data_IF_959711740156
#
_entry.id   IF_959711740156
#
_cell.length_a   1.000
_cell.length_b   1.000
_cell.length_c   1.000
_cell.angle_alpha   90.00
_cell.angle_beta   90.00
_cell.angle_gamma   90.00
#
_symmetry.space_group_name_H-M   'P 1'
#
loop_
_entity.id
_entity.type
_entity.pdbx_description
1 polymer ?
#
# COMPACT_ATOMS: atom_id res chain seq x y z
N UNK A 1 -12.28 -4.45 3.22
CA UNK A 1 -11.00 -4.47 2.99
C UNK A 1 -11.42 -6.28 2.18
N UNK A 2 -12.53 -6.90 2.10
CA UNK A 2 -13.19 -8.31 1.38
C UNK A 2 -13.75 -8.08 0.28
N UNK A 3 -14.58 -6.71 0.12
CA UNK A 3 -15.16 -6.41 -0.99
C UNK A 3 -13.61 -5.90 -2.08
N UNK A 4 -12.35 -5.07 -1.70
CA UNK A 4 -11.70 -4.62 -2.51
C UNK A 4 -10.79 -5.85 -3.13
N UNK A 5 -10.63 -6.84 -2.37
CA UNK A 5 -10.13 -8.01 -2.93
C UNK A 5 -10.63 -8.66 -3.83
N UNK A 6 -12.46 -8.92 -3.14
CA UNK A 6 -13.20 -9.77 -4.28
C UNK A 6 -13.67 -8.68 -5.83
N UNK A 7 -13.06 -7.85 -5.48
CA UNK A 7 -13.39 -7.24 -6.84
C UNK A 7 -12.26 -6.79 -7.92
N UNK A 8 -10.77 -6.70 -7.30
CA UNK A 8 -10.06 -6.80 -7.79
C UNK A 8 -9.70 -8.66 -8.24
N UNK A 9 -9.79 -9.25 -7.65
CA UNK A 9 -8.81 -11.04 -7.76
C UNK A 9 -10.23 -11.43 -9.18
N UNK A 10 -11.58 -11.18 -8.67
CA UNK A 10 -12.91 -11.23 -9.81
C UNK A 10 -13.04 -10.50 -11.07
N UNK A 11 -12.69 -9.62 -10.97
CA UNK A 11 -12.51 -8.33 -11.83
C UNK A 11 -12.00 -9.32 -13.29
N UNK A 12 -12.38 -8.07 -15.01
CA UNK A 12 -11.66 -8.17 -15.89
C UNK A 12 -11.05 -7.34 -16.13
N UNK A 13 -9.64 -7.61 -16.56
CA UNK A 13 -8.94 -8.93 -16.27
C UNK A 13 -8.94 -9.00 -14.71
N UNK A 14 -8.73 -10.39 -14.28
CA UNK A 14 -8.81 -10.54 -12.73
C UNK A 14 -6.71 -10.14 -12.59
N UNK A 15 -6.90 -9.72 -11.36
CA UNK A 15 -5.77 -9.15 -10.36
C UNK A 15 -5.21 -9.86 -9.53
N UNK A 16 -4.48 -10.88 -10.16
CA UNK A 16 -3.49 -11.35 -8.83
C UNK A 16 -2.75 -10.49 -7.71
N UNK A 17 -3.11 -10.87 -6.68
CA UNK A 17 -2.90 -9.70 -5.07
C UNK A 17 -2.20 -10.70 -4.23
N UNK A 18 -0.74 -9.64 -3.46
CA UNK A 18 -0.07 -10.72 -2.54
C UNK A 18 -0.38 -9.98 -1.05
N UNK A 19 -1.05 -10.99 -0.50
CA UNK A 19 -1.26 -10.22 1.01
C UNK A 19 -1.04 -10.97 2.11
N UNK A 20 -0.49 -10.09 3.29
CA UNK A 20 -0.19 -10.32 3.99
C UNK A 20 -0.17 -12.02 5.29
N UNK A 21 -1.76 -12.02 5.33
CA UNK A 21 -2.15 -13.32 5.65
C UNK A 21 -1.98 -14.44 4.96
N UNK A 22 -2.06 -14.72 3.43
CA UNK A 22 -2.01 -15.33 2.45
C UNK A 22 -1.11 -16.17 2.06
N UNK A 23 -0.22 -15.13 1.69
CA UNK A 23 1.15 -15.16 0.84
C UNK A 23 2.64 -14.87 1.28
N UNK A 24 2.34 -14.53 2.63
CA UNK A 24 3.82 -14.69 3.17
C UNK A 24 4.20 -15.72 4.05
N UNK A 25 5.37 -15.62 3.67
CA UNK A 25 6.30 -17.23 3.81
C UNK A 25 6.95 -17.47 5.31
N UNK A 26 6.29 -18.43 5.89
CA UNK A 26 6.04 -18.97 7.13
C UNK A 26 7.74 -18.60 7.76
N UNK A 27 8.07 -18.73 8.77
CA UNK A 27 9.86 -18.71 8.77
C UNK A 27 10.53 -17.34 8.48
N UNK A 28 10.01 -16.83 7.44
CA UNK A 28 10.60 -15.54 7.19
C UNK A 28 10.12 -14.38 8.17
N UNK A 29 11.09 -13.27 8.65
CA UNK A 29 10.74 -11.93 8.77
C UNK A 29 9.41 -11.52 8.16
N UNK A 30 8.99 -10.42 9.30
CA UNK A 30 7.36 -9.87 8.37
C UNK A 30 8.30 -8.80 7.35
N UNK A 31 9.17 -7.79 7.73
CA UNK A 31 10.04 -6.92 7.21
C UNK A 31 10.68 -7.82 5.91
N UNK A 32 10.86 -8.64 5.96
CA UNK A 32 11.47 -9.45 4.51
C UNK A 32 10.59 -9.99 3.51
N UNK A 33 9.27 -10.57 4.50
CA UNK A 33 8.36 -10.70 3.48
C UNK A 33 7.19 -9.31 2.88
N UNK A 34 7.14 -8.74 3.77
CA UNK A 34 7.00 -7.47 2.98
C UNK A 34 7.93 -6.91 1.55
N UNK A 35 9.10 -7.17 1.92
CA UNK A 35 9.95 -6.47 0.47
C UNK A 35 9.82 -7.29 -0.31
N UNK A 36 10.30 -8.99 0.16
CA UNK A 36 10.62 -9.81 -1.21
C UNK A 36 9.22 -10.28 -1.84
N UNK A 37 7.77 -10.53 -1.09
CA UNK A 37 6.59 -11.07 -1.62
C UNK A 37 5.88 -9.70 -2.26
N UNK A 38 5.58 -8.96 -0.90
CA UNK A 38 4.45 -7.76 -1.26
C UNK A 38 5.53 -6.58 -1.73
N UNK A 39 6.43 -6.37 -2.12
CA UNK A 39 7.20 -4.93 -2.54
C UNK A 39 7.68 -5.53 -3.76
N UNK A 40 8.72 -6.55 -4.18
CA UNK A 40 9.74 -6.73 -4.68
C UNK A 40 8.34 -7.62 -5.59
N UNK A 41 8.04 -8.64 -5.47
CA UNK A 41 6.67 -9.32 -5.98
C UNK A 41 5.82 -8.81 -6.88
N UNK A 42 5.20 -7.45 -6.81
CA UNK A 42 4.06 -6.60 -7.05
C UNK A 42 4.75 -5.64 -8.07
N UNK A 43 3.96 -5.89 -9.01
CA UNK A 43 3.95 -4.57 -10.09
C UNK A 43 3.21 -3.03 -9.46
N UNK A 44 2.52 -3.49 -9.12
CA UNK A 44 1.71 -2.33 -8.30
C UNK A 44 1.21 -2.34 -6.60
N UNK A 45 1.32 -1.13 -6.03
CA UNK A 45 1.28 -1.54 -4.45
C UNK A 45 -0.13 -0.54 -4.51
N UNK A 46 -1.42 -1.38 -3.78
CA UNK A 46 -2.35 -0.75 -3.22
C UNK A 46 -2.21 -0.23 -1.29
N UNK A 47 -2.08 1.22 -1.15
CA UNK A 47 -1.88 1.73 0.01
C UNK A 47 -3.16 1.94 0.54
N UNK A 48 -4.72 1.42 1.30
CA UNK A 48 -5.57 1.50 1.97
C UNK A 48 -5.22 2.40 3.06
N UNK A 49 -5.72 3.78 2.93
CA UNK A 49 -5.98 4.86 4.08
C UNK A 49 -6.89 4.38 4.96
N UNK A 50 -6.86 4.23 6.21
CA UNK A 50 -7.98 4.35 6.99
C UNK A 50 -7.52 5.11 8.53
N UNK A 51 -8.48 5.91 9.52
CA UNK A 51 -8.49 6.47 10.22
C UNK A 51 -6.84 5.43 11.10
N UNK A 52 -7.67 3.69 11.02
CA UNK A 52 -7.02 3.22 11.85
C UNK A 52 -5.22 2.91 11.17
N UNK A 53 -5.42 2.66 9.95
CA UNK A 53 -3.54 3.17 9.08
C UNK A 53 -3.18 3.89 9.81
N UNK A 54 -3.70 5.46 9.89
CA UNK A 54 -3.55 6.77 10.62
C UNK A 54 -2.44 6.51 11.84
N UNK A 55 -3.29 6.28 12.42
CA UNK A 55 -3.20 5.73 14.44
C UNK A 55 -1.67 4.56 14.56
N UNK A 56 -1.63 3.41 13.30
CA UNK A 56 -1.14 2.20 13.64
C UNK A 56 0.43 3.06 13.00
N UNK A 57 0.92 2.96 14.38
CA UNK A 57 2.61 2.66 13.44
C UNK A 57 3.34 1.74 13.25
N UNK A 58 2.76 0.46 12.78
CA UNK A 58 3.41 -0.41 12.26
C UNK A 58 2.75 -0.23 10.41
N UNK A 59 1.67 -0.31 10.78
CA UNK A 59 1.37 0.73 8.84
C UNK A 59 1.94 2.21 8.90
N UNK A 60 2.45 2.64 9.24
CA UNK A 60 3.42 3.72 8.86
C UNK A 60 4.68 3.70 8.08
N UNK A 61 5.21 2.07 9.19
CA UNK A 61 6.46 1.49 8.40
C UNK A 61 6.55 1.25 7.70
N UNK A 62 5.68 0.21 7.23
CA UNK A 62 5.33 -0.34 5.99
C UNK A 62 5.04 0.25 4.70
N UNK A 63 4.94 1.46 5.02
CA UNK A 63 4.10 2.77 4.13
C UNK A 63 5.41 3.48 3.44
N UNK A 64 6.60 3.71 4.82
CA UNK A 64 7.95 4.15 4.78
C UNK A 64 8.88 3.28 3.71
N UNK A 65 8.99 2.03 4.40
CA UNK A 65 9.28 1.37 3.02
C UNK A 65 9.00 0.90 1.78
N UNK A 66 7.78 0.88 1.40
CA UNK A 66 7.19 1.37 0.00
C UNK A 66 7.81 2.70 -0.83
N UNK A 67 7.98 3.86 -0.12
CA UNK A 67 8.08 5.00 -0.62
C UNK A 67 9.24 4.76 -0.64
N UNK A 68 10.39 4.22 -0.04
CA UNK A 68 11.92 4.11 -0.84
C UNK A 68 12.38 3.44 -1.58
N UNK A 69 11.55 2.53 -1.92
CA UNK A 69 11.53 1.96 -3.23
C UNK A 69 11.21 3.04 -4.26
N UNK A 70 9.66 3.61 -3.94
CA UNK A 70 9.43 4.55 -4.98
C UNK A 70 10.25 5.31 -5.51
N UNK A 71 11.42 6.20 -4.46
CA UNK A 71 12.14 6.78 -4.58
C UNK A 71 13.42 6.04 -5.21
N UNK A 72 14.05 5.21 -5.30
CA UNK A 72 15.06 4.36 -5.91
C UNK A 72 14.87 4.09 -6.92
N UNK A 73 13.17 3.74 -7.59
CA UNK A 73 12.78 2.85 -8.91
C UNK A 73 12.34 4.18 -10.05
N UNK A 74 12.01 5.49 -9.27
CA UNK A 74 11.43 6.40 -10.44
C UNK A 74 9.99 5.91 -10.83
N UNK A 75 9.70 4.80 -10.44
CA UNK A 75 8.25 4.64 -11.35
C UNK A 75 7.54 4.62 -10.34
N UNK A 76 6.21 5.33 -10.70
CA UNK A 76 4.83 5.45 -9.87
C UNK A 76 3.96 3.95 -9.68
N UNK A 77 4.43 3.04 -8.48
CA UNK A 77 3.93 2.43 -8.59
C UNK A 77 2.52 1.89 -7.51
N UNK A 78 2.64 3.12 -6.62
CA UNK A 78 1.86 2.93 -5.63
C UNK A 78 0.00 4.16 -5.94
N UNK A 79 -0.65 2.98 -5.77
CA UNK A 79 -1.98 3.63 -6.10
C UNK A 79 -2.47 3.45 -4.58
N UNK A 80 -3.31 4.62 -4.03
CA UNK A 80 -3.92 5.29 -2.66
C UNK A 80 -4.95 5.46 -2.47
N UNK A 81 -6.02 4.74 -2.10
CA UNK A 81 -7.32 4.49 -1.70
C UNK A 81 -7.72 4.72 -0.15
N UNK A 82 -8.02 6.20 -0.23
CA UNK A 82 -9.11 6.48 1.42
C UNK A 82 -10.31 6.21 1.59
N UNK A 83 -10.31 5.46 2.79
CA UNK A 83 -11.33 4.72 3.24
C UNK A 83 -12.19 5.46 3.47
N UNK A 84 -12.15 6.27 4.25
CA UNK A 84 -13.43 7.43 4.75
C UNK A 84 -12.43 9.02 4.89
N UNK A 85 -13.38 9.56 5.35
CA UNK A 85 -12.96 10.99 5.69
C UNK A 85 -11.72 11.52 6.35
N UNK A 86 -11.17 10.85 6.65
CA UNK A 86 -9.64 10.78 7.26
C UNK A 86 -8.96 12.51 6.98
N UNK A 87 -8.76 13.48 8.14
CA UNK A 87 -8.97 14.20 8.36
C UNK A 87 -7.97 14.94 7.78
N UNK A 88 -7.82 15.47 6.34
CA UNK A 88 -7.30 15.72 5.27
C UNK A 88 -5.21 16.43 5.80
N UNK A 89 -5.63 17.02 6.96
CA UNK A 89 -4.54 17.12 7.47
C UNK A 89 -3.41 16.23 8.53
N UNK A 90 -3.97 15.47 8.86
CA UNK A 90 -3.17 13.89 9.27
C UNK A 90 -2.76 12.72 7.88
N UNK A 91 -3.94 12.86 7.36
CA UNK A 91 -3.53 11.95 5.87
C UNK A 91 -2.49 12.12 5.41
N UNK A 92 -2.47 14.01 5.16
CA UNK A 92 -1.26 14.85 4.24
C UNK A 92 -0.25 14.57 5.26
N UNK A 93 -0.22 14.59 6.36
CA UNK A 93 0.89 14.27 7.56
C UNK A 93 1.56 13.22 7.47
N UNK A 94 0.90 12.16 7.04
CA UNK A 94 1.38 10.31 7.63
C UNK A 94 2.04 10.10 5.84
N UNK A 95 1.04 10.59 4.57
CA UNK A 95 1.60 9.71 3.56
C UNK A 95 2.92 10.84 2.78
N UNK A 96 2.76 12.63 3.77
CA UNK A 96 4.05 13.30 2.89
C UNK A 96 4.07 13.32 1.32
N UNK A 97 3.16 12.93 0.41
CA UNK A 97 2.53 12.80 -0.76
C UNK A 97 2.50 14.17 -1.49
N UNK A 98 2.10 15.09 -0.40
CA UNK A 98 2.18 16.54 -0.93
C UNK A 98 2.81 16.90 -2.18
N UNK A 99 4.32 16.27 -2.20
CA UNK A 99 5.08 16.73 -3.04
C UNK A 99 5.29 15.84 -4.83
N UNK A 100 4.35 14.95 -4.23
CA UNK A 100 4.00 13.94 -5.75
C UNK A 100 3.10 13.26 -5.94
N UNK A 101 1.73 13.67 -5.02
CA UNK A 101 0.27 13.54 -6.17
C UNK A 101 0.20 14.20 -7.22
N UNK A 102 0.38 14.61 -8.55
CA UNK A 102 0.25 14.99 -9.53
C UNK A 102 -1.62 14.66 -9.74
N UNK A 103 -2.62 15.38 -9.24
CA UNK A 103 -4.37 15.14 -9.47
C UNK A 103 -3.94 14.71 -10.95
N UNK A 104 -4.68 13.77 -10.99
CA UNK A 104 -5.04 13.87 -12.86
C UNK A 104 -6.60 13.83 -12.59
N UNK A 105 -7.10 15.15 -12.73
CA UNK A 105 -8.16 15.51 -12.93
C UNK A 105 -8.84 15.41 -14.30
#
# INVERSE_FOLDING_TARGET
>A
MNELMENLENGVPPIQLCLHMRDFQAGKSIASNIIDEGIMGSRKIIVVVSQHFIDSAWCRFEFELAQSRFMMERSANIIIIILEDVEERKTKKVLGLHKHLKKNT
#
